data_IF_517210553013
#
_entry.id   IF_517210553013
#
_cell.length_a   1.000
_cell.length_b   1.000
_cell.length_c   1.000
_cell.angle_alpha   90.00
_cell.angle_beta   90.00
_cell.angle_gamma   90.00
#
_symmetry.space_group_name_H-M   'P 1'
#
loop_
_entity.id
_entity.type
_entity.pdbx_description
1 polymer ?
#
# COMPACT_ATOMS: atom_id res chain seq x y z
N UNK A 1 8.18 11.72 -12.28
CA UNK A 1 7.17 11.27 -10.64
C UNK A 1 7.87 9.62 -10.67
N UNK A 2 9.71 9.53 -10.27
CA UNK A 2 9.95 8.24 -9.79
C UNK A 2 9.87 7.91 -8.38
N UNK A 3 9.34 8.17 -7.95
CA UNK A 3 9.28 7.99 -6.25
C UNK A 3 7.55 8.09 -5.94
N UNK A 4 6.99 7.23 -5.33
CA UNK A 4 5.70 6.65 -5.05
C UNK A 4 5.53 6.12 -4.06
N UNK A 5 4.02 6.63 -3.32
CA UNK A 5 3.67 5.85 -2.37
C UNK A 5 2.87 4.52 -2.99
N UNK A 6 3.21 2.97 -3.19
CA UNK A 6 2.61 1.56 -3.30
C UNK A 6 1.74 1.62 -2.22
N UNK A 7 0.52 1.13 -2.67
CA UNK A 7 -0.41 0.93 -1.98
C UNK A 7 -0.45 -0.82 -2.06
N UNK A 8 -0.59 -1.44 -0.94
CA UNK A 8 -0.90 -3.04 -1.25
C UNK A 8 -1.00 -3.80 -2.29
N UNK A 9 -2.27 -3.17 -2.72
CA UNK A 9 -3.14 -3.82 -4.20
C UNK A 9 -2.59 -3.74 -5.00
N UNK A 10 -1.44 -2.97 -5.35
CA UNK A 10 -0.33 -2.92 -6.52
C UNK A 10 0.12 -4.21 -6.30
N UNK A 11 0.92 -4.86 -5.68
CA UNK A 11 1.43 -5.74 -5.51
C UNK A 11 0.67 -7.19 -5.55
N UNK A 12 -0.62 -6.91 -5.03
CA UNK A 12 -1.60 -8.03 -4.74
C UNK A 12 -2.12 -8.21 -6.43
N UNK A 13 -2.32 -7.16 -7.04
CA UNK A 13 -2.33 -7.32 -8.98
C UNK A 13 -1.20 -8.20 -9.46
N UNK A 14 -0.21 -8.09 -9.02
CA UNK A 14 1.16 -8.81 -9.57
C UNK A 14 0.86 -10.13 -9.81
N UNK A 15 0.47 -11.00 -8.22
CA UNK A 15 0.30 -11.81 -8.52
C UNK A 15 -1.01 -12.70 -8.24
N UNK A 16 -2.43 -11.58 -8.93
CA UNK A 16 -3.44 -12.34 -9.24
C UNK A 16 -3.71 -12.43 -11.11
N UNK A 17 -3.26 -13.05 -11.51
CA UNK A 17 -3.24 -12.81 -13.11
C UNK A 17 -4.46 -12.48 -13.87
N UNK A 18 -5.28 -12.46 -12.90
CA UNK A 18 -7.17 -11.63 -13.15
C UNK A 18 -7.54 -10.26 -12.43
N UNK A 19 -6.56 -9.85 -12.22
CA UNK A 19 -6.56 -8.13 -11.58
C UNK A 19 -6.66 -7.67 -13.04
N UNK A 20 -7.07 -6.92 -13.29
CA UNK A 20 -7.49 -5.48 -14.16
C UNK A 20 -6.22 -4.99 -14.39
N UNK A 21 -5.07 -4.75 -13.34
CA UNK A 21 -4.11 -4.02 -13.50
C UNK A 21 -2.71 -5.07 -13.28
N UNK A 22 -3.18 -6.25 -13.26
CA UNK A 22 -1.85 -7.57 -13.43
C UNK A 22 -0.75 -6.99 -14.18
N UNK A 23 -0.99 -6.84 -15.99
CA UNK A 23 0.10 -6.37 -16.83
C UNK A 23 0.87 -5.02 -15.98
N UNK A 24 0.12 -3.95 -15.65
CA UNK A 24 1.01 -2.88 -14.79
C UNK A 24 1.94 -3.59 -14.00
N UNK A 25 0.86 -3.73 -13.16
CA UNK A 25 1.78 -4.40 -11.53
C UNK A 25 2.74 -5.27 -12.11
N UNK A 26 2.92 -5.90 -12.76
CA UNK A 26 4.90 -6.43 -13.47
C UNK A 26 5.31 -5.40 -13.94
N UNK A 27 4.92 -4.82 -14.40
CA UNK A 27 5.93 -3.35 -15.24
C UNK A 27 6.94 -2.54 -14.05
N UNK A 28 5.94 -2.37 -12.96
CA UNK A 28 6.11 -1.55 -12.33
C UNK A 28 7.01 -2.15 -10.75
N UNK A 29 6.56 -3.35 -11.15
CA UNK A 29 7.39 -4.12 -9.61
C UNK A 29 8.65 -4.65 -10.43
N UNK A 30 8.97 -4.99 -11.84
CA UNK A 30 10.37 -5.11 -12.85
C UNK A 30 10.69 -3.45 -12.67
N UNK A 31 10.47 -2.71 -12.53
CA UNK A 31 11.19 -1.40 -12.57
C UNK A 31 11.12 -0.76 -11.30
N UNK A 32 10.79 -1.53 -10.34
CA UNK A 32 11.25 -1.43 -8.81
C UNK A 32 12.50 -2.51 -8.52
N UNK A 33 12.41 -3.70 -8.80
CA UNK A 33 13.71 -4.47 -8.88
C UNK A 33 15.07 -4.22 -9.95
N UNK A 34 14.60 -3.40 -11.24
CA UNK A 34 15.74 -2.97 -11.52
C UNK A 34 16.36 -1.03 -11.25
N UNK A 35 15.83 -0.65 -10.02
CA UNK A 35 16.06 0.29 -9.69
C UNK A 35 15.76 1.88 -10.81
N UNK A 36 14.62 1.67 -11.08
CA UNK A 36 14.00 2.41 -12.20
C UNK A 36 12.98 3.61 -11.50
N UNK A 37 12.64 3.17 -10.52
CA UNK A 37 11.78 3.80 -9.71
C UNK A 37 12.05 2.92 -8.13
N UNK A 38 11.05 3.62 -6.92
CA UNK A 38 11.26 3.94 -5.59
C UNK A 38 10.34 3.45 -4.80
N UNK A 39 9.97 2.95 -4.24
CA UNK A 39 8.60 3.12 -3.56
C UNK A 39 8.99 3.24 -1.97
N UNK A 40 7.56 3.63 -1.05
CA UNK A 40 7.23 3.53 0.07
C UNK A 40 5.73 3.13 0.20
N UNK A 41 5.64 2.25 1.36
CA UNK A 41 4.70 2.06 1.83
C UNK A 41 4.57 1.34 3.28
N UNK A 42 3.40 1.43 3.64
CA UNK A 42 3.25 1.14 5.04
C UNK A 42 3.76 -0.56 5.45
N UNK A 43 4.41 -0.37 7.16
CA UNK A 43 4.32 -1.73 7.13
C UNK A 43 3.32 -2.32 7.82
N UNK A 44 1.88 -1.82 7.23
CA UNK A 44 0.34 -3.11 7.36
C UNK A 44 0.62 -3.56 6.15
N UNK A 45 1.40 -3.14 4.87
CA UNK A 45 1.15 -3.81 4.03
C UNK A 45 2.28 -5.37 3.68
N UNK A 46 2.64 -5.55 4.87
CA UNK A 46 3.35 -7.02 5.15
C UNK A 46 1.93 -8.02 5.74
N UNK A 47 1.30 -6.86 6.92
CA UNK A 47 0.17 -7.62 7.51
C UNK A 47 -1.24 -8.26 6.23
N UNK A 48 -1.39 -7.07 5.66
CA UNK A 48 -2.29 -7.37 4.21
C UNK A 48 -2.01 -8.53 3.55
N UNK A 49 -0.52 -8.32 2.73
CA UNK A 49 0.11 -9.24 2.30
C UNK A 49 -0.07 -10.68 2.67
N UNK A 50 0.37 -11.06 3.94
CA UNK A 50 -0.28 -12.42 4.51
C UNK A 50 -1.63 -12.53 4.25
N UNK A 51 -2.40 -11.75 5.15
CA UNK A 51 -3.77 -12.12 4.85
C UNK A 51 -4.22 -12.56 3.58
N UNK A 52 -4.27 -11.79 2.56
CA UNK A 52 -4.21 -11.93 1.08
C UNK A 52 -4.18 -13.22 0.56
N UNK A 53 -2.43 -13.50 0.73
CA UNK A 53 -1.70 -14.71 0.70
C UNK A 53 -2.18 -16.28 1.03
N UNK A 54 -2.98 -15.91 2.20
CA UNK A 54 -3.28 -16.68 3.13
C UNK A 54 -4.84 -17.13 2.50
N UNK A 55 -5.31 -16.48 1.93
CA UNK A 55 -6.98 -16.42 1.27
C UNK A 55 -6.76 -17.05 -0.30
N UNK A 56 -5.53 -16.84 -1.25
CA UNK A 56 -5.57 -16.87 -2.27
C UNK A 56 -4.84 -18.54 -1.97
N UNK A 57 -4.36 -18.79 -1.02
CA UNK A 57 -3.88 -20.40 -0.96
C UNK A 57 -5.01 -21.47 -0.58
N UNK A 58 -5.91 -20.92 0.39
CA UNK A 58 -6.86 -21.61 0.55
C UNK A 58 -8.21 -21.55 -0.77
N UNK A 59 -8.15 -20.48 -1.31
CA UNK A 59 -8.99 -20.54 -2.90
C UNK A 59 -8.44 -21.28 -3.48
N UNK A 60 -7.26 -21.76 -3.98
CA UNK A 60 -6.58 -22.47 -5.03
C UNK A 60 -6.48 -24.07 -4.57
N UNK A 61 -7.61 -24.44 -3.55
CA UNK A 61 -7.88 -25.82 -3.32
C UNK A 61 -6.83 -26.50 -3.14
N UNK A 62 -5.47 -26.23 -2.49
CA UNK A 62 -4.65 -27.31 -2.37
C UNK A 62 -5.24 -28.41 -0.78
N UNK A 63 -6.16 -28.96 -1.45
CA UNK A 63 -6.57 -30.02 -0.97
C UNK A 63 -5.39 -30.25 -0.26
N UNK A 64 -5.58 -30.65 1.09
CA UNK A 64 -5.05 -31.53 1.76
C UNK A 64 -3.22 -30.89 2.15
N UNK A 65 -2.88 -29.76 1.87
CA UNK A 65 -1.66 -29.11 1.96
C UNK A 65 -1.42 -28.72 3.50
N UNK A 66 -0.45 -29.13 4.24
CA UNK A 66 -0.23 -28.91 5.90
C UNK A 66 -0.38 -27.48 5.83
N UNK A 67 -0.49 -27.03 7.37
CA UNK A 67 -0.16 -25.79 7.46
C UNK A 67 1.23 -25.45 6.96
N UNK A 68 2.14 -26.32 7.30
CA UNK A 68 3.46 -25.65 6.95
C UNK A 68 3.71 -25.31 5.92
N UNK A 69 2.65 -25.61 4.88
CA UNK A 69 2.89 -25.53 3.40
C UNK A 69 2.55 -23.98 2.52
N UNK A 70 0.80 -24.06 3.51
CA UNK A 70 0.44 -22.42 3.42
C UNK A 70 1.50 -21.84 4.19
N UNK A 71 2.40 -21.66 5.38
CA UNK A 71 3.20 -21.33 5.88
C UNK A 71 4.46 -20.67 5.49
N UNK A 72 5.01 -21.74 4.07
CA UNK A 72 6.03 -21.17 3.33
C UNK A 72 5.77 -20.56 2.23
N UNK A 73 4.98 -20.84 1.80
CA UNK A 73 3.99 -20.13 0.87
C UNK A 73 3.32 -18.53 1.15
N UNK A 74 3.15 -18.16 2.23
CA UNK A 74 3.04 -16.89 2.78
C UNK A 74 4.46 -16.35 2.93
N UNK A 75 5.29 -17.11 3.46
CA UNK A 75 6.84 -15.98 3.72
C UNK A 75 7.49 -16.22 2.72
N UNK A 76 7.32 -17.12 0.93
CA UNK A 76 7.84 -16.70 0.20
C UNK A 76 7.27 -15.88 -0.37
N UNK A 77 6.15 -15.34 -0.23
CA UNK A 77 5.48 -14.07 -1.06
C UNK A 77 5.87 -12.72 -0.21
N UNK A 78 5.96 -13.22 0.75
CA UNK A 78 6.77 -11.62 1.50
C UNK A 78 7.82 -11.55 1.14
N UNK A 79 8.69 -12.41 1.58
CA UNK A 79 10.20 -12.35 0.92
C UNK A 79 10.11 -11.55 -0.45
N UNK A 80 9.60 -11.97 -1.26
CA UNK A 80 9.56 -11.61 -2.91
C UNK A 80 9.18 -9.85 -2.79
N UNK A 81 7.60 -9.31 -1.41
CA UNK A 81 7.36 -7.83 -1.58
C UNK A 81 8.58 -7.58 -1.24
N UNK A 82 9.55 -8.18 0.01
CA UNK A 82 10.52 -7.19 0.98
C UNK A 82 11.86 -7.24 -0.31
N UNK A 83 11.61 -7.87 -1.21
CA UNK A 83 13.26 -7.70 -2.03
C UNK A 83 13.39 -6.92 -3.33
N UNK A 84 11.97 -6.23 -2.89
CA UNK A 84 11.33 -4.91 -4.40
C UNK A 84 12.40 -4.14 -4.07
N UNK A 85 13.00 -3.57 -2.87
CA UNK A 85 13.76 -2.22 -2.58
C UNK A 85 12.84 -1.59 -1.95
N UNK A 86 11.62 -1.67 -1.31
CA UNK A 86 10.28 -1.20 -0.94
C UNK A 86 11.03 -0.03 0.43
N UNK A 87 10.90 0.84 0.80
CA UNK A 87 11.25 1.74 1.89
C UNK A 87 9.61 1.53 2.51
N UNK A 88 10.00 0.64 3.91
CA UNK A 88 8.94 0.65 4.55
C UNK A 88 8.59 1.54 5.54
N UNK A 89 7.38 2.25 5.78
CA UNK A 89 7.03 3.79 6.87
C UNK A 89 7.02 3.14 7.82
N UNK A 90 8.19 3.22 9.06
CA UNK A 90 7.48 2.52 10.29
C UNK A 90 6.36 3.39 10.93
N UNK A 91 5.66 2.93 11.73
CA UNK A 91 5.05 3.81 12.69
C UNK A 91 5.40 4.51 14.25
N UNK A 92 6.62 4.74 13.68
CA UNK A 92 7.59 5.78 15.05
C UNK A 92 6.58 6.53 15.17
N UNK A 93 6.97 7.12 16.82
CA UNK A 93 6.77 8.35 17.72
C UNK A 93 5.39 8.29 17.82
N UNK A 94 5.25 8.77 18.83
CA UNK A 94 4.29 9.08 20.35
C UNK A 94 3.12 9.85 19.95
N UNK A 95 1.88 10.21 20.03
CA UNK A 95 1.16 11.35 20.35
C UNK A 95 0.22 11.15 20.93
N UNK A 96 -0.16 11.82 22.15
CA UNK A 96 -0.89 11.70 22.88
C UNK A 96 -2.50 11.93 22.05
N UNK A 97 -3.14 11.17 23.13
CA UNK A 97 -4.87 11.48 22.44
C UNK A 97 -5.29 11.93 23.70
N UNK A 98 -6.31 12.77 23.74
CA UNK A 98 -7.11 13.55 24.77
C UNK A 98 -8.59 13.16 24.59
N UNK A 99 -9.35 12.47 24.77
CA UNK A 99 -10.70 12.23 24.28
C UNK A 99 -11.64 12.07 25.38
N UNK A 100 -11.83 13.24 26.01
CA UNK A 100 -12.90 13.29 27.05
C UNK A 100 -11.94 13.00 28.32
N UNK A 101 -12.08 11.70 29.26
CA UNK A 101 -11.43 11.56 30.46
C UNK A 101 -10.12 10.38 29.51
N UNK A 102 -10.24 10.02 28.56
CA UNK A 102 -9.24 8.90 27.94
C UNK A 102 -8.11 9.74 27.55
N UNK A 103 -7.31 9.46 28.25
CA UNK A 103 -6.03 9.66 28.04
C UNK A 103 -4.83 8.37 27.53
N UNK A 104 -4.29 8.30 26.25
CA UNK A 104 -3.92 7.62 25.37
C UNK A 104 -2.62 7.75 24.64
N UNK A 105 -1.24 7.61 24.42
CA UNK A 105 -0.81 7.36 23.65
C UNK A 105 -1.05 6.10 22.44
N UNK A 106 -0.64 6.78 21.21
CA UNK A 106 -0.77 5.71 19.96
C UNK A 106 0.27 6.61 19.16
N UNK A 107 0.92 5.62 17.72
CA UNK A 107 1.54 6.37 16.68
C UNK A 107 0.88 6.86 16.28
N UNK A 108 1.44 8.05 15.66
CA UNK A 108 0.99 9.12 15.39
C UNK A 108 0.28 9.00 13.97
N UNK A 109 0.98 7.72 12.93
CA UNK A 109 0.21 7.60 12.06
C UNK A 109 -1.49 7.15 12.50
N UNK A 110 -2.11 6.73 13.47
CA UNK A 110 -3.31 6.18 14.06
C UNK A 110 -4.01 7.36 14.20
N UNK A 111 -2.98 8.67 14.82
CA UNK A 111 -3.75 9.49 15.09
C UNK A 111 -4.09 10.40 14.10
N UNK A 112 -3.33 9.96 13.14
CA UNK A 112 -3.85 11.33 11.62
C UNK A 112 -4.95 10.40 10.78
N UNK A 113 -4.83 9.19 10.92
CA UNK A 113 -5.73 8.22 10.42
C UNK A 113 -6.98 8.70 10.97
N UNK A 114 -7.16 9.08 12.65
CA UNK A 114 -8.63 8.87 12.92
C UNK A 114 -9.02 10.66 12.32
N UNK A 115 -7.81 11.98 12.32
CA UNK A 115 -7.79 12.94 11.76
C UNK A 115 -8.47 13.14 10.48
N UNK A 116 -8.09 11.78 9.77
CA UNK A 116 -8.47 11.87 8.30
C UNK A 116 -9.72 10.84 8.29
N UNK A 117 -10.75 10.11 9.20
CA UNK A 117 -11.55 9.71 9.02
C UNK A 117 -12.57 10.60 9.17
N UNK A 118 -12.75 12.24 9.80
CA UNK A 118 -13.66 12.89 9.74
C UNK A 118 -13.57 14.00 9.04
N UNK A 119 -12.83 13.60 7.83
CA UNK A 119 -13.00 14.04 6.46
C UNK A 119 -13.28 13.27 5.18
N UNK A 120 -12.96 11.83 5.50
CA UNK A 120 -13.43 11.08 4.76
C UNK A 120 -13.87 9.98 5.26
N UNK A 121 -15.18 8.77 4.35
CA UNK A 121 -15.53 7.98 4.51
C UNK A 121 -14.92 6.48 4.33
N UNK A 122 -13.45 6.59 4.08
CA UNK A 122 -13.05 5.43 4.17
C UNK A 122 -12.68 4.12 5.46
N UNK A 123 -12.32 3.37 4.41
CA UNK A 123 -12.21 1.50 5.79
C UNK A 123 -11.02 2.38 6.82
N UNK A 124 -10.51 1.23 7.88
CA UNK A 124 -9.76 1.63 8.69
C UNK A 124 -8.59 1.81 8.35
N UNK A 125 -8.27 0.09 7.36
CA UNK A 125 -6.98 -0.11 7.18
C UNK A 125 -6.24 0.97 5.34
N UNK A 126 -7.61 1.67 4.85
CA UNK A 126 -7.21 2.39 3.47
C UNK A 126 -6.73 3.73 4.17
N UNK A 127 -7.30 4.34 5.74
CA UNK A 127 -7.37 5.74 6.29
C UNK A 127 -6.06 5.31 6.91
N UNK A 128 -5.41 4.15 7.05
CA UNK A 128 -3.77 3.83 8.22
C UNK A 128 -2.67 4.27 6.59
N UNK A 129 -3.21 3.58 5.30
CA UNK A 129 -2.59 3.92 4.06
C UNK A 129 -2.56 5.23 3.58
N UNK A 130 -3.77 6.15 3.43
CA UNK A 130 -3.49 7.53 3.42
C UNK A 130 -3.02 8.30 3.86
N UNK A 131 -2.81 8.03 5.72
CA UNK A 131 -1.95 8.31 6.79
C UNK A 131 -0.38 8.39 6.52
N UNK A 132 -0.17 6.89 6.33
CA UNK A 132 1.14 6.63 6.09
C UNK A 132 1.20 7.36 4.92
N UNK A 133 1.21 7.63 3.61
CA UNK A 133 1.64 7.88 2.71
C UNK A 133 1.47 9.39 2.65
N UNK A 134 0.70 10.36 3.55
CA UNK A 134 0.59 11.72 4.01
C UNK A 134 1.96 11.59 4.61
N UNK A 135 2.19 11.01 5.81
CA UNK A 135 3.39 11.04 6.23
C UNK A 135 4.74 11.22 5.67
N UNK A 136 4.71 10.11 4.73
CA UNK A 136 5.70 9.86 3.64
C UNK A 136 6.15 11.17 2.46
N UNK A 137 5.23 11.87 2.22
CA UNK A 137 4.91 13.00 1.58
C UNK A 137 5.80 14.24 2.02
N UNK A 138 5.36 14.09 3.81
CA UNK A 138 5.99 15.07 4.69
C UNK A 138 7.39 14.96 4.77
N UNK A 139 7.75 13.59 5.30
CA UNK A 139 9.35 13.29 5.09
C UNK A 139 10.10 13.31 4.20
N UNK A 140 9.55 13.13 2.88
CA UNK A 140 10.08 13.22 1.73
C UNK A 140 9.44 13.49 0.63
N UNK A 141 9.90 14.82 0.43
CA UNK A 141 9.50 15.86 -0.64
C UNK A 141 9.55 15.57 -2.22
N UNK A 142 10.30 14.50 -2.48
CA UNK A 142 10.38 14.04 -3.78
C UNK A 142 9.21 12.58 -4.04
N UNK A 143 8.27 12.12 -2.89
CA UNK A 143 7.08 11.51 -3.23
C UNK A 143 6.09 11.96 -4.44
N UNK A 144 6.00 11.67 -5.34
CA UNK A 144 5.44 11.98 -6.45
C UNK A 144 3.79 12.22 -6.79
N UNK A 145 3.15 10.57 -6.09
CA UNK A 145 2.45 9.99 -6.46
C UNK A 145 1.83 9.18 -5.33
N UNK A 146 0.29 8.56 -5.12
CA UNK A 146 0.13 7.76 -4.15
C UNK A 146 -0.13 6.73 -5.33
N UNK A 147 -0.22 5.45 -5.23
CA UNK A 147 -0.35 4.51 -6.71
C UNK A 147 -1.38 3.34 -6.37
N UNK A 148 -2.37 3.05 -6.58
CA UNK A 148 -3.29 2.18 -6.27
C UNK A 148 -4.50 2.04 -7.22
N UNK A 149 -4.49 0.08 -7.24
CA UNK A 149 -5.71 -0.31 -7.92
C UNK A 149 -6.92 -0.60 -7.05
N UNK A 150 -7.27 0.14 -5.79
CA UNK A 150 -8.25 -0.01 -5.43
C UNK A 150 -9.24 1.47 -6.17
N UNK A 151 -10.43 0.52 -6.27
CA UNK A 151 -11.56 1.37 -6.75
C UNK A 151 -12.28 1.94 -5.79
N UNK A 152 -12.22 2.22 -4.63
CA UNK A 152 -12.79 3.28 -3.55
C UNK A 152 -11.90 4.72 -3.34
N UNK A 153 -10.48 4.21 -3.53
CA UNK A 153 -9.34 5.49 -3.88
C UNK A 153 -9.75 5.96 -5.08
N UNK A 154 -10.07 5.06 -6.04
CA UNK A 154 -9.95 6.22 -7.59
C UNK A 154 -10.71 6.64 -7.99
N UNK A 155 -12.21 6.27 -7.48
CA UNK A 155 -13.53 7.18 -7.89
C UNK A 155 -13.58 8.21 -7.23
N UNK A 156 -12.35 8.36 -5.64
CA UNK A 156 -12.74 9.97 -5.11
C UNK A 156 -11.17 10.24 -5.21
N UNK A 157 -10.28 10.36 -6.55
CA UNK A 157 -9.13 10.83 -6.54
C UNK A 157 -9.03 12.08 -6.32
N UNK A 158 -9.75 13.01 -6.80
CA UNK A 158 -9.68 14.35 -6.85
C UNK A 158 -10.19 15.23 -5.80
N UNK A 159 -10.63 14.77 -4.57
CA UNK A 159 -10.85 14.78 -3.20
C UNK A 159 -9.58 14.50 -2.73
N UNK A 160 -9.23 12.77 -2.72
CA UNK A 160 -8.06 12.63 -1.77
C UNK A 160 -6.67 12.93 -2.16
N UNK A 161 -6.52 13.42 -3.22
CA UNK A 161 -5.33 14.24 -3.67
C UNK A 161 -4.99 15.39 -3.07
N UNK A 162 -6.22 16.46 -2.43
CA UNK A 162 -6.07 17.45 -2.20
C UNK A 162 -5.86 17.39 -0.38
N UNK A 163 -6.83 15.93 0.21
CA UNK A 163 -6.25 15.98 1.09
C UNK A 163 -4.71 15.34 1.44
N UNK A 164 -3.81 14.80 0.49
CA UNK A 164 -3.10 13.90 0.34
C UNK A 164 -1.92 15.28 0.02
N UNK A 165 -2.61 16.17 -1.04
CA UNK A 165 -1.63 16.99 -1.73
C UNK A 165 -0.26 16.38 -2.41
N UNK A 166 -0.93 15.44 -2.99
CA UNK A 166 -0.18 14.59 -4.53
C UNK A 166 -1.16 13.87 -4.83
N UNK A 167 -0.93 13.79 -6.23
CA UNK A 167 -2.00 13.10 -7.05
C UNK A 167 -2.06 11.38 -6.62
N UNK A 168 -3.33 10.80 -6.62
CA UNK A 168 -3.40 9.24 -6.40
C UNK A 168 -3.43 8.69 -7.96
N UNK A 169 -3.24 8.09 -8.20
CA UNK A 169 -2.78 7.64 -9.61
C UNK A 169 -2.90 5.84 -9.52
N UNK A 170 -3.61 5.24 -10.90
CA UNK A 170 -3.96 4.09 -11.24
C UNK A 170 -2.79 3.55 -11.42
N UNK A 171 -2.18 1.79 -11.72
CA UNK A 171 -1.05 1.77 -11.94
C UNK A 171 -0.98 1.71 -13.56
N UNK A 172 -2.01 2.04 -14.03
CA UNK A 172 -1.93 2.81 -15.46
C UNK A 172 -1.47 3.50 -15.76
N UNK A 173 -2.16 4.74 -14.75
CA UNK A 173 -2.41 6.21 -15.11
C UNK A 173 -0.45 6.35 -14.81
N UNK A 174 -0.25 6.09 -13.65
CA UNK A 174 1.02 5.89 -13.42
C UNK A 174 1.91 5.92 -14.42
N UNK A 175 1.89 4.50 -14.59
CA UNK A 175 3.11 3.68 -16.00
C UNK A 175 3.20 4.84 -17.38
N UNK A 176 2.17 5.31 -17.50
CA UNK A 176 2.03 6.21 -18.85
C UNK A 176 2.64 7.38 -18.57
N UNK A 177 2.50 8.02 -17.19
CA UNK A 177 3.09 9.12 -16.41
C UNK A 177 4.88 9.05 -16.67
N UNK A 178 5.11 7.93 -16.65
CA UNK A 178 7.16 7.67 -16.67
C UNK A 178 7.20 7.11 -18.22
N UNK A 179 6.53 6.89 -19.05
CA UNK A 179 6.43 6.35 -20.10
C UNK A 179 7.17 4.83 -20.64
N UNK A 180 6.97 4.60 -19.23
CA UNK A 180 7.09 3.03 -19.14
C UNK A 180 5.93 2.56 -19.68
N UNK A 181 6.61 1.10 -20.77
CA UNK A 181 5.98 0.52 -22.20
C UNK A 181 5.63 -1.07 -21.42
N UNK A 182 4.53 -1.17 -21.95
CA UNK A 182 4.56 -3.23 -21.33
C UNK A 182 5.30 -3.98 -22.19
#
# INVERSE_FOLDING_TARGET
>A
MRQFYMDTNVFISRIKPDDPYHSEAKVITKSLENDEVHAETSVLSLLEMASVTSRLYKARRIRGGADRERMAFIIETLKRFASLGIRFIHMSGDSPIAVRNIHATMPSIFNEAIILSLQTTLRTFDLIHLAAAKYAKQTNHELGAFVTGDREFLSRKDELSKIMEMPILSPKEYMEGLGLRK
#
